data_IF_192937571254
#
_entry.id   IF_192937571254
#
_cell.length_a   1.000
_cell.length_b   1.000
_cell.length_c   1.000
_cell.angle_alpha   90.00
_cell.angle_beta   90.00
_cell.angle_gamma   90.00
#
_symmetry.space_group_name_H-M   'P 1'
#
loop_
_entity.id
_entity.type
_entity.pdbx_description
1 polymer ?
#
# COMPACT_ATOMS: atom_id res chain seq x y z
N UNK A 1 13.31 5.79 10.69
CA UNK A 1 11.82 5.42 9.91
C UNK A 1 11.74 6.66 8.64
N UNK A 2 11.94 7.99 9.65
CA UNK A 2 11.77 9.24 8.99
C UNK A 2 11.91 9.25 7.30
N UNK A 3 13.91 8.88 7.16
CA UNK A 3 14.42 8.72 5.82
C UNK A 3 13.80 8.13 5.20
N UNK A 4 13.07 6.46 5.38
CA UNK A 4 12.84 5.63 4.85
C UNK A 4 11.51 6.38 4.05
N UNK A 5 10.98 7.40 4.74
CA UNK A 5 9.13 7.94 4.29
C UNK A 5 9.29 8.91 3.81
N UNK A 6 10.49 9.63 3.41
CA UNK A 6 11.38 11.05 2.27
C UNK A 6 11.68 10.26 1.79
N UNK A 7 12.42 9.38 1.26
CA UNK A 7 12.84 8.54 0.06
C UNK A 7 11.74 7.96 -0.69
N UNK A 8 10.47 7.43 0.18
CA UNK A 8 9.53 7.12 -0.97
C UNK A 8 8.48 7.82 -1.41
N UNK A 9 8.71 9.70 -0.30
CA UNK A 9 7.76 10.52 -1.14
C UNK A 9 8.58 10.86 -2.20
N UNK A 10 9.67 10.98 -2.16
CA UNK A 10 10.66 11.76 -2.75
C UNK A 10 10.37 10.44 -4.48
N UNK A 11 10.54 9.47 -4.38
CA UNK A 11 10.57 8.56 -5.47
C UNK A 11 9.18 9.00 -5.70
N UNK A 12 7.76 8.98 -5.21
CA UNK A 12 6.46 9.06 -5.78
C UNK A 12 6.55 10.77 -6.56
N UNK A 13 6.92 11.72 -5.89
CA UNK A 13 6.97 13.17 -6.82
C UNK A 13 7.99 12.74 -7.91
N UNK A 14 9.19 12.18 -7.73
CA UNK A 14 9.64 12.40 -9.23
C UNK A 14 8.85 11.19 -10.46
N UNK A 15 8.10 10.66 -9.59
CA UNK A 15 7.12 9.47 -10.56
C UNK A 15 5.80 10.27 -11.04
N UNK A 16 5.30 11.25 -10.08
CA UNK A 16 4.19 12.35 -10.31
C UNK A 16 4.66 13.49 -11.50
N UNK A 17 5.80 13.86 -11.66
CA UNK A 17 6.11 14.66 -12.44
C UNK A 17 6.93 14.25 -13.47
N UNK A 18 7.32 12.69 -13.92
CA UNK A 18 7.31 11.99 -15.04
C UNK A 18 6.09 11.71 -15.94
N UNK A 19 5.46 11.56 -14.79
CA UNK A 19 3.77 11.40 -15.74
C UNK A 19 3.34 12.71 -16.17
N UNK A 20 3.47 13.57 -15.68
CA UNK A 20 2.88 15.18 -15.89
C UNK A 20 3.52 15.47 -17.27
N UNK A 21 5.05 14.91 -17.56
CA UNK A 21 5.73 15.51 -18.47
C UNK A 21 5.29 14.68 -20.00
N UNK A 22 5.28 13.30 -19.66
CA UNK A 22 4.98 12.42 -20.74
C UNK A 22 3.67 12.42 -21.14
N UNK A 23 2.36 12.77 -20.43
CA UNK A 23 1.07 12.21 -20.66
C UNK A 23 0.66 13.36 -21.05
N UNK A 24 1.09 14.50 -19.92
CA UNK A 24 -0.19 16.32 -20.22
C UNK A 24 0.71 16.87 -20.84
N UNK A 25 2.26 16.51 -21.09
CA UNK A 25 2.96 17.64 -21.46
C UNK A 25 3.20 19.10 -21.24
N UNK A 26 2.25 19.52 -19.85
CA UNK A 26 2.33 20.65 -19.54
C UNK A 26 2.38 20.64 -17.67
N UNK A 27 3.19 21.54 -17.29
CA UNK A 27 2.85 21.28 -15.87
C UNK A 27 1.55 22.58 -15.36
N UNK A 28 1.17 22.00 -14.84
CA UNK A 28 -0.04 23.00 -13.95
C UNK A 28 -0.46 22.04 -13.01
N UNK A 29 -1.33 22.56 -12.30
CA UNK A 29 -1.56 22.26 -10.61
C UNK A 29 -2.42 21.60 -11.08
N UNK A 30 -3.62 21.47 -11.60
CA UNK A 30 -4.72 20.44 -12.02
C UNK A 30 -3.98 19.44 -12.41
N UNK A 31 -3.27 19.27 -13.14
CA UNK A 31 -2.56 18.12 -13.47
C UNK A 31 -1.90 17.50 -12.24
N UNK A 32 -1.04 18.30 -11.69
CA UNK A 32 -0.27 17.75 -10.26
C UNK A 32 -1.54 17.34 -9.31
N UNK A 33 -2.34 17.59 -9.02
CA UNK A 33 -3.34 17.18 -8.32
C UNK A 33 -4.31 16.18 -8.66
N UNK A 34 -4.18 15.64 -9.75
CA UNK A 34 -5.08 14.96 -10.62
C UNK A 34 -4.00 13.78 -10.33
N UNK A 35 -2.96 13.84 -10.76
CA UNK A 35 -1.88 12.79 -10.98
C UNK A 35 -1.30 12.00 -9.83
N UNK A 36 -1.06 13.16 -8.53
CA UNK A 36 -0.27 12.75 -7.14
C UNK A 36 -1.58 12.16 -6.28
N UNK A 37 -2.74 12.52 -6.71
CA UNK A 37 -3.58 12.05 -6.00
C UNK A 37 -4.10 10.55 -6.58
N UNK A 38 -4.01 9.93 -7.81
CA UNK A 38 -3.68 8.96 -8.31
C UNK A 38 -2.83 7.80 -8.04
N UNK A 39 -1.89 8.52 -8.07
CA UNK A 39 -0.27 7.76 -7.89
C UNK A 39 -0.35 7.72 -6.11
N UNK A 40 -0.43 8.49 -5.35
CA UNK A 40 -0.55 8.19 -3.95
C UNK A 40 -1.82 6.87 -3.17
N UNK A 41 -2.64 7.23 -3.92
CA UNK A 41 -3.72 5.96 -3.87
C UNK A 41 -3.71 5.14 -3.79
N UNK A 42 -2.97 4.84 -5.13
CA UNK A 42 -2.38 3.18 -5.48
C UNK A 42 -1.13 2.59 -4.24
N UNK A 43 -0.59 3.51 -4.42
CA UNK A 43 0.77 3.50 -3.29
C UNK A 43 -0.22 3.08 -2.23
N UNK A 44 -0.89 3.76 -1.74
CA UNK A 44 -1.82 3.50 -0.65
C UNK A 44 -2.39 2.65 -0.62
N UNK A 45 -3.09 2.23 -1.32
CA UNK A 45 -3.58 0.64 -1.24
C UNK A 45 -3.01 -0.16 -1.27
N UNK A 46 -1.98 -0.48 -1.96
CA UNK A 46 -0.52 -1.49 -2.06
C UNK A 46 -0.38 -1.46 -0.68
N UNK A 47 0.08 -0.46 0.25
CA UNK A 47 0.35 -0.52 1.35
C UNK A 47 -0.20 -1.17 2.77
N UNK A 48 -1.53 -0.53 2.36
CA UNK A 48 -2.55 -1.73 2.95
C UNK A 48 -2.75 -3.04 2.72
N UNK A 49 -2.43 -3.19 1.32
CA UNK A 49 -2.38 -4.93 0.95
C UNK A 49 -1.58 -5.19 1.73
N UNK A 50 -0.14 -4.75 1.73
CA UNK A 50 0.72 -5.65 2.45
C UNK A 50 0.94 -5.47 4.11
N UNK A 51 -0.14 -4.70 4.84
CA UNK A 51 -0.33 -4.71 5.99
C UNK A 51 -1.38 -5.37 6.55
N UNK A 52 -2.14 -6.02 5.49
CA UNK A 52 -2.86 -6.86 5.86
C UNK A 52 -2.70 -8.37 5.67
N UNK A 53 -1.53 -8.62 4.37
CA UNK A 53 -0.94 -9.68 4.59
C UNK A 53 0.13 -9.75 5.92
N UNK A 54 1.01 -8.70 6.10
CA UNK A 54 1.97 -8.82 7.45
C UNK A 54 0.62 -9.15 9.00
N UNK A 55 -0.54 -8.82 8.69
CA UNK A 55 -0.95 -8.50 10.25
C UNK A 55 -1.48 -9.65 10.62
N UNK A 56 -1.00 -11.02 10.02
CA UNK A 56 -1.89 -12.26 9.57
C UNK A 56 -3.29 -12.62 10.01
N UNK A 57 -4.01 -11.43 8.98
CA UNK A 57 -5.73 -11.33 8.75
C UNK A 57 -5.04 -12.67 7.77
N UNK A 58 -4.75 -13.13 6.75
CA UNK A 58 -4.48 -14.20 6.32
C UNK A 58 -4.34 -15.16 6.16
N UNK A 59 -3.30 -15.45 7.72
CA UNK A 59 -2.92 -16.96 8.13
C UNK A 59 -4.29 -17.10 9.34
N UNK A 60 -5.25 -16.20 9.93
CA UNK A 60 -6.31 -16.50 10.35
C UNK A 60 -7.52 -16.90 9.39
N UNK A 61 -7.75 -16.32 8.25
CA UNK A 61 -8.44 -16.59 7.15
C UNK A 61 -7.93 -18.66 6.93
N UNK A 62 -6.42 -18.59 6.42
CA UNK A 62 -6.19 -19.47 6.09
C UNK A 62 -6.41 -20.96 7.59
N UNK A 63 -5.75 -20.76 8.56
CA UNK A 63 -6.26 -21.37 9.63
C UNK A 63 -7.51 -21.51 9.60
N UNK A 64 -8.28 -20.48 9.83
CA UNK A 64 -9.75 -20.89 10.02
C UNK A 64 -10.66 -21.78 9.16
N UNK A 65 -10.07 -21.38 8.03
CA UNK A 65 -10.83 -22.47 6.71
C UNK A 65 -10.44 -23.62 6.66
N UNK A 66 -9.37 -24.03 7.39
CA UNK A 66 -8.56 -25.15 7.39
C UNK A 66 -8.96 -26.02 8.66
N UNK A 67 -9.72 -25.59 9.96
CA UNK A 67 -10.16 -25.91 11.10
C UNK A 67 -12.00 -26.10 10.75
N UNK A 68 -12.20 -25.13 9.59
CA UNK A 68 -13.86 -25.30 9.21
C UNK A 68 -14.01 -26.97 8.65
N UNK A 69 -12.71 -26.65 7.54
CA UNK A 69 -12.69 -27.96 6.39
C UNK A 69 -12.49 -29.47 7.27
N UNK A 70 -11.38 -29.37 8.43
CA UNK A 70 -11.24 -30.12 8.76
C UNK A 70 -12.15 -31.09 10.11
N UNK A 71 -13.16 -30.39 10.57
CA UNK A 71 -14.09 -30.42 11.47
C UNK A 71 -15.67 -31.31 10.36
N UNK A 72 -15.24 -30.65 8.88
CA UNK A 72 -16.53 -32.13 8.16
C UNK A 72 -15.54 -32.85 7.92
N UNK A 73 -14.38 -33.02 7.74
CA UNK A 73 -13.88 -34.54 6.87
C UNK A 73 -13.36 -35.32 7.92
N UNK A 74 -13.50 -35.27 9.37
CA UNK A 74 -12.80 -36.27 10.57
C UNK A 74 -11.28 -37.17 10.01
N UNK A 75 -10.32 -36.11 9.17
CA UNK A 75 -8.88 -36.63 9.02
C UNK A 75 -7.89 -36.19 10.31
N UNK A 76 -7.23 -37.04 10.26
CA UNK A 76 -6.11 -36.77 11.34
C UNK A 76 -5.00 -36.50 10.63
N UNK A 77 -4.05 -36.13 11.79
CA UNK A 77 -2.97 -35.00 11.76
C UNK A 77 -1.83 -35.44 10.36
N UNK A 78 -1.59 -34.40 9.89
CA UNK A 78 -0.49 -34.12 9.47
C UNK A 78 0.37 -32.83 9.29
N UNK A 79 1.19 -32.85 10.35
CA UNK A 79 2.09 -32.02 10.78
C UNK A 79 2.94 -31.07 9.70
N UNK A 80 2.71 -30.70 8.44
CA UNK A 80 3.72 -30.05 7.74
C UNK A 80 3.38 -28.93 7.84
N UNK A 81 4.68 -28.13 8.47
CA UNK A 81 4.75 -26.67 9.13
C UNK A 81 4.92 -26.31 7.47
N UNK A 82 3.50 -25.36 8.02
CA UNK A 82 3.30 -23.83 6.71
C UNK A 82 3.70 -22.99 7.60
N UNK A 83 4.68 -22.27 7.01
CA UNK A 83 5.55 -20.91 7.98
C UNK A 83 4.07 -20.06 7.23
N UNK A 84 3.93 -19.05 8.06
CA UNK A 84 2.64 -18.40 7.89
C UNK A 84 3.33 -17.09 6.93
N UNK A 85 2.31 -16.91 6.15
CA UNK A 85 2.40 -15.69 4.67
C UNK A 85 3.13 -14.36 5.73
N UNK A 86 2.10 -14.54 7.03
CA UNK A 86 2.98 -13.08 7.78
C UNK A 86 4.68 -13.17 8.02
N UNK A 87 5.01 -14.42 8.36
CA UNK A 87 6.76 -14.70 8.67
C UNK A 87 7.41 -14.17 7.43
N UNK A 88 6.59 -14.85 6.45
CA UNK A 88 7.68 -14.51 4.88
C UNK A 88 7.20 -13.22 4.75
N UNK A 89 6.61 -12.39 5.00
CA UNK A 89 6.63 -11.09 4.72
C UNK A 89 7.44 -9.87 5.25
N UNK A 90 8.76 -10.35 5.48
CA UNK A 90 9.25 -8.86 6.12
C UNK A 90 9.50 -7.09 5.07
N UNK A 91 8.54 -6.68 4.72
CA UNK A 91 8.55 -5.78 3.72
C UNK A 91 8.39 -4.83 4.82
N UNK A 92 8.87 -3.29 4.89
CA UNK A 92 8.66 -2.38 5.68
C UNK A 92 7.31 -1.81 5.19
N UNK A 93 6.50 -1.75 5.29
CA UNK A 93 5.10 -1.53 4.76
C UNK A 93 4.96 -0.33 5.51
N UNK A 94 5.18 0.14 6.45
CA UNK A 94 4.83 1.37 7.47
C UNK A 94 5.28 2.79 6.59
N UNK A 95 6.52 2.55 6.16
CA UNK A 95 7.39 3.85 5.44
C UNK A 95 6.74 3.87 3.85
N UNK A 96 6.19 2.96 3.66
CA UNK A 96 5.23 3.21 2.23
C UNK A 96 3.83 3.33 2.48
N UNK A 97 3.05 3.17 3.31
CA UNK A 97 1.80 3.88 4.08
C UNK A 97 2.70 5.30 3.90
N UNK A 98 2.84 5.60 5.30
CA UNK A 98 3.19 6.91 5.98
C UNK A 98 3.59 7.99 4.73
N UNK A 99 4.45 7.43 3.73
CA UNK A 99 4.66 8.27 2.65
C UNK A 99 3.60 8.33 1.65
N UNK A 100 3.38 7.43 1.29
CA UNK A 100 1.57 7.45 0.43
C UNK A 100 0.47 8.74 1.08
N UNK A 101 0.58 8.60 2.60
CA UNK A 101 -0.49 9.65 3.09
C UNK A 101 0.02 10.79 3.32
N UNK A 102 1.22 10.86 2.93
CA UNK A 102 1.78 12.25 3.35
C UNK A 102 1.33 12.90 1.76
N UNK A 103 2.07 12.52 0.44
CA UNK A 103 1.92 12.39 -0.95
C UNK A 103 -0.11 12.91 -0.96
N UNK A 104 -0.61 12.09 -0.47
CA UNK A 104 -2.03 12.45 -0.88
C UNK A 104 -2.58 13.40 0.03
N UNK A 105 -2.01 13.96 1.40
CA UNK A 105 -2.33 15.13 2.05
C UNK A 105 -2.09 16.11 1.37
N UNK A 106 -0.61 16.16 0.30
CA UNK A 106 -0.03 17.37 -0.07
C UNK A 106 -1.09 18.02 -1.68
N UNK A 107 -1.43 16.66 -2.02
CA UNK A 107 -2.92 16.22 -3.49
C UNK A 107 -4.21 17.33 -2.78
N UNK A 108 -4.82 16.72 -1.10
CA UNK A 108 -5.56 17.86 -0.98
C UNK A 108 -5.28 19.11 -0.74
N UNK A 109 -3.98 19.03 -0.07
CA UNK A 109 -4.13 20.69 0.24
C UNK A 109 -3.83 21.73 -0.84
N UNK A 110 -3.26 21.15 -2.04
CA UNK A 110 -3.37 21.58 -3.21
C UNK A 110 -4.70 21.48 -3.89
N UNK A 111 -5.36 20.99 -4.02
CA UNK A 111 -6.92 20.98 -4.37
C UNK A 111 -7.58 22.00 -3.51
N UNK A 112 -7.69 22.09 -2.74
CA UNK A 112 -7.95 23.35 -1.54
C UNK A 112 -7.66 24.83 -2.03
N UNK A 113 -6.44 24.74 -1.75
CA UNK A 113 -6.09 25.94 -2.97
C UNK A 113 -5.86 26.29 -4.38
N UNK A 114 -6.80 25.54 -5.15
CA UNK A 114 -6.63 25.20 -5.84
C UNK A 114 -8.33 25.79 -5.94
N UNK A 115 -9.29 25.56 -5.75
CA UNK A 115 -10.53 26.34 -5.15
C UNK A 115 -10.73 27.64 -4.15
N UNK A 116 -9.86 27.65 -3.71
CA UNK A 116 -9.84 29.28 -2.68
C UNK A 116 -8.55 30.26 -3.25
#
# INVERSE_FOLDING_TARGET
MLKRVTIFAVIQEILIFFIMLTFYWQVSLLYYINVSFIVAAIVFLVGLLLYVMQSGFFDLIHSGMRKALRRMKREDENEFANVPLSELMQVGYVSLLLSSLAVLATSFIALAFYYY
#
